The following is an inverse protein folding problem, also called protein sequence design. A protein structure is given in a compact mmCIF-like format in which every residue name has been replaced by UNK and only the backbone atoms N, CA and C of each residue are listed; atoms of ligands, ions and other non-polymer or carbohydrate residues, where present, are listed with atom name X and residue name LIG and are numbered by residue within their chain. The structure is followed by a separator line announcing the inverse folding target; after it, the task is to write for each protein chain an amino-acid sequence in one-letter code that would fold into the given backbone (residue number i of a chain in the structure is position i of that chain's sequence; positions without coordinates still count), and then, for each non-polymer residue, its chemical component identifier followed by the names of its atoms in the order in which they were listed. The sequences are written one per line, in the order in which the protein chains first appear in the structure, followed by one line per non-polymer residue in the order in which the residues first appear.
data_IF_767352858136
#
_entry.id   IF_767352858136
#
_cell.length_a   1.000
_cell.length_b   1.000
_cell.length_c   1.000
_cell.angle_alpha   90.00
_cell.angle_beta   90.00
_cell.angle_gamma   90.00
#
_symmetry.space_group_name_H-M   'P 1'
#
loop_
_entity.id
_entity.type
_entity.pdbx_description
1 polymer ?
#
# COMPACT_ATOMS: atom_id res chain seq x y z
N UNK A 1 10.25 8.77 -18.64
CA UNK A 1 10.21 8.37 -16.63
C UNK A 1 11.01 7.37 -16.38
N UNK A 2 10.93 6.16 -16.83
CA UNK A 2 12.20 4.89 -16.55
C UNK A 2 13.88 5.51 -16.15
N UNK A 3 13.80 5.83 -17.32
CA UNK A 3 15.50 6.34 -17.95
C UNK A 3 15.59 7.38 -16.78
N UNK A 4 15.09 8.84 -16.67
CA UNK A 4 15.42 10.05 -15.89
C UNK A 4 15.60 9.40 -14.50
N UNK A 5 14.86 8.16 -13.96
CA UNK A 5 14.88 7.62 -12.17
C UNK A 5 16.23 7.18 -12.25
N UNK A 6 16.58 6.43 -13.38
CA UNK A 6 17.67 5.41 -13.19
C UNK A 6 18.72 6.61 -13.77
N UNK A 7 19.03 7.37 -14.36
CA UNK A 7 19.80 8.98 -14.46
C UNK A 7 20.17 9.44 -13.23
N UNK A 8 18.93 9.73 -12.34
CA UNK A 8 18.90 10.37 -11.36
C UNK A 8 19.94 9.92 -10.20
N UNK A 9 19.39 8.55 -9.61
CA UNK A 9 20.32 7.54 -9.05
C UNK A 9 21.71 7.50 -9.44
N UNK A 10 22.40 7.09 -10.63
CA UNK A 10 23.35 7.29 -11.26
C UNK A 10 23.96 8.27 -10.98
N UNK A 11 23.25 9.36 -10.86
CA UNK A 11 24.48 10.75 -10.70
C UNK A 11 24.81 10.82 -9.12
N UNK A 12 23.87 10.41 -8.40
CA UNK A 12 24.76 10.73 -6.85
C UNK A 12 25.69 8.90 -7.18
N UNK A 13 25.23 7.67 -7.24
CA UNK A 13 25.99 6.81 -7.10
C UNK A 13 27.34 7.17 -7.48
N UNK A 14 27.72 8.03 -8.59
CA UNK A 14 28.87 8.08 -9.20
C UNK A 14 29.93 9.58 -8.34
N UNK A 15 29.05 10.32 -8.18
CA UNK A 15 29.20 11.06 -7.28
C UNK A 15 30.05 10.24 -5.80
N UNK A 16 29.70 9.48 -5.20
CA UNK A 16 30.15 9.15 -4.01
C UNK A 16 30.73 7.44 -4.18
N UNK A 17 30.59 7.25 -5.32
CA UNK A 17 31.29 5.79 -5.58
C UNK A 17 32.27 5.39 -6.80
N UNK A 18 32.59 6.36 -7.76
CA UNK A 18 33.60 6.53 -8.81
C UNK A 18 34.20 7.21 -8.61
N UNK A 19 35.72 7.06 -8.95
CA UNK A 19 36.91 7.96 -8.95
C UNK A 19 36.61 8.98 -10.09
N UNK A 20 36.13 9.14 -11.12
CA UNK A 20 35.60 10.37 -11.82
C UNK A 20 34.61 11.07 -10.99
N UNK A 21 33.42 10.32 -10.71
CA UNK A 21 32.70 11.38 -10.05
C UNK A 21 33.11 11.99 -8.70
N UNK A 22 34.61 12.04 -8.13
CA UNK A 22 35.21 12.28 -6.98
C UNK A 22 35.95 13.50 -7.27
N UNK A 23 36.69 13.29 -8.28
CA UNK A 23 37.98 14.46 -9.01
C UNK A 23 36.78 15.21 -10.13
N UNK A 24 36.12 14.64 -10.68
CA UNK A 24 35.86 15.77 -12.20
C UNK A 24 34.30 15.52 -12.23
N UNK A 25 33.46 15.85 -11.50
CA UNK A 25 31.88 15.58 -11.00
C UNK A 25 31.61 16.00 -12.47
N UNK A 26 31.76 17.31 -12.73
CA UNK A 26 30.63 18.10 -14.19
C UNK A 26 31.09 17.51 -15.31
N UNK A 27 32.16 16.59 -15.54
CA UNK A 27 32.73 15.55 -16.80
C UNK A 27 31.13 14.35 -16.91
N UNK A 28 31.15 14.04 -15.72
CA UNK A 28 30.24 12.63 -15.33
C UNK A 28 29.00 12.99 -14.94
N UNK A 29 28.49 14.21 -14.55
CA UNK A 29 27.11 14.43 -14.25
C UNK A 29 26.91 14.06 -13.23
N UNK A 30 27.94 13.71 -12.08
CA UNK A 30 27.76 13.24 -11.12
C UNK A 30 27.33 15.00 -10.09
N UNK A 31 26.14 14.12 -8.96
CA UNK A 31 25.55 15.21 -8.42
C UNK A 31 25.28 14.84 -6.63
N UNK A 32 26.16 15.93 -6.07
CA UNK A 32 26.13 15.73 -4.57
C UNK A 32 24.58 15.38 -4.21
N UNK A 33 24.27 14.87 -2.72
CA UNK A 33 23.19 14.14 -2.19
C UNK A 33 22.98 15.67 -1.46
N UNK A 34 21.91 16.66 -1.74
CA UNK A 34 21.42 17.68 -1.85
C UNK A 34 19.98 17.41 -0.93
N UNK A 35 19.31 17.91 -0.01
CA UNK A 35 17.93 18.26 -0.08
C UNK A 35 17.22 18.17 -1.23
N UNK A 36 17.33 19.35 -2.09
CA UNK A 36 16.95 19.34 -3.73
C UNK A 36 17.03 18.37 -4.18
N UNK A 37 18.18 17.45 -4.43
CA UNK A 37 17.89 16.21 -4.90
C UNK A 37 17.57 14.81 -4.20
N UNK A 38 17.36 15.14 -3.01
CA UNK A 38 16.08 14.30 -2.15
C UNK A 38 14.75 14.52 -2.40
N UNK A 39 14.35 15.93 -2.76
CA UNK A 39 13.34 15.84 -2.92
C UNK A 39 12.72 15.93 -4.31
N UNK A 40 13.62 15.74 -5.54
CA UNK A 40 13.63 15.26 -6.50
C UNK A 40 13.42 14.12 -6.72
N UNK A 41 13.97 13.01 -5.99
CA UNK A 41 14.17 11.65 -6.08
C UNK A 41 12.57 10.84 -5.24
N UNK A 42 12.22 12.00 -4.25
CA UNK A 42 10.92 11.70 -3.61
C UNK A 42 9.96 12.34 -4.73
N UNK A 43 9.92 12.85 -5.41
CA UNK A 43 8.79 13.34 -6.70
C UNK A 43 8.93 12.28 -7.84
N UNK A 44 10.30 11.39 -8.54
CA UNK A 44 10.82 11.17 -9.51
C UNK A 44 10.07 9.25 -9.07
N UNK A 45 10.67 9.12 -7.69
CA UNK A 45 10.46 7.28 -7.66
C UNK A 45 8.78 6.96 -6.84
N UNK A 46 8.19 8.03 -6.22
CA UNK A 46 6.95 8.12 -5.76
C UNK A 46 5.82 7.69 -6.49
N UNK A 47 5.94 8.53 -8.06
CA UNK A 47 5.38 8.50 -8.98
C UNK A 47 5.18 7.23 -9.50
N UNK A 48 6.34 6.36 -9.45
CA UNK A 48 5.73 5.21 -10.18
C UNK A 48 4.85 4.28 -9.30
N UNK A 49 4.24 3.49 -10.08
CA UNK A 49 3.38 2.49 -9.76
C UNK A 49 3.67 1.14 -9.70
N UNK A 50 4.78 0.88 -9.32
CA UNK A 50 5.46 -0.29 -9.82
C UNK A 50 4.61 -1.31 -10.19
N UNK A 51 3.95 -1.22 -11.64
CA UNK A 51 3.66 -2.04 -12.58
C UNK A 51 4.73 -3.09 -13.36
N UNK A 52 5.54 -2.81 -13.38
CA UNK A 52 7.04 -3.26 -13.80
C UNK A 52 7.15 -3.35 -15.37
N UNK A 53 6.38 -2.30 -16.32
CA UNK A 53 6.40 -2.90 -17.68
C UNK A 53 7.18 -2.39 -18.00
N UNK A 54 8.63 -1.15 -17.49
CA UNK A 54 9.78 -0.60 -18.06
C UNK A 54 10.73 -2.30 -17.59
N UNK A 55 10.26 -2.71 -16.64
CA UNK A 55 11.27 -3.95 -16.64
C UNK A 55 11.28 -4.77 -17.74
N UNK A 56 9.65 -5.57 -18.29
CA UNK A 56 9.55 -6.70 -18.95
C UNK A 56 9.84 -6.05 -20.29
N UNK A 57 9.69 -5.00 -20.78
CA UNK A 57 9.98 -4.19 -21.82
C UNK A 57 11.76 -3.79 -21.78
N UNK A 58 12.49 -4.04 -21.03
CA UNK A 58 13.63 -3.97 -21.13
C UNK A 58 15.00 -4.62 -21.85
N UNK A 59 15.24 -4.28 -23.01
CA UNK A 59 16.08 -4.80 -23.95
C UNK A 59 17.64 -6.01 -23.12
N UNK A 60 17.88 -5.01 -22.28
CA UNK A 60 18.79 -5.08 -21.78
C UNK A 60 19.33 -5.86 -20.18
N UNK A 61 17.58 -6.21 -19.82
CA UNK A 61 16.99 -7.59 -18.82
C UNK A 61 17.21 -6.77 -17.14
N UNK A 62 17.45 -4.89 -17.29
CA UNK A 62 17.27 -4.29 -16.37
C UNK A 62 15.59 -4.24 -15.56
N UNK A 63 15.49 -4.78 -14.25
CA UNK A 63 14.62 -4.56 -13.16
C UNK A 63 14.43 -3.24 -12.57
N UNK A 64 13.85 -2.40 -13.38
CA UNK A 64 13.58 -1.07 -13.19
C UNK A 64 12.78 -0.59 -11.94
N UNK A 65 11.54 -1.33 -11.74
CA UNK A 65 11.17 -1.59 -10.92
C UNK A 65 11.33 -1.76 -9.68
N UNK A 66 12.50 -2.68 -9.46
CA UNK A 66 13.10 -3.12 -8.13
C UNK A 66 13.99 -1.98 -7.68
N UNK A 67 15.02 -0.95 -8.54
CA UNK A 67 15.49 0.13 -8.40
C UNK A 67 14.97 0.93 -8.06
N UNK A 68 13.70 1.43 -8.19
CA UNK A 68 12.38 2.00 -7.31
C UNK A 68 12.48 1.88 -6.64
N UNK A 69 12.01 0.69 -5.58
CA UNK A 69 11.54 0.07 -4.75
C UNK A 69 13.12 0.31 -4.06
N UNK A 70 14.17 -0.10 -3.92
CA UNK A 70 15.10 0.43 -3.36
C UNK A 70 15.67 1.93 -3.16
N UNK A 71 15.07 2.39 -4.26
CA UNK A 71 15.75 4.04 -4.16
C UNK A 71 14.42 4.72 -3.11
N UNK A 72 13.34 3.83 -2.59
CA UNK A 72 11.85 4.57 -1.56
C UNK A 72 12.58 4.37 -0.58
N UNK A 73 13.16 2.68 -0.30
CA UNK A 73 13.66 2.60 0.72
C UNK A 73 14.97 3.56 1.68
N UNK A 74 15.79 3.67 0.39
CA UNK A 74 16.67 4.77 0.94
C UNK A 74 15.70 6.23 1.33
N UNK A 75 15.40 6.75 0.51
CA UNK A 75 14.00 7.97 1.10
C UNK A 75 13.23 7.46 2.64
N UNK A 76 13.14 6.51 2.94
CA UNK A 76 12.34 6.25 3.85
C UNK A 76 13.28 5.90 5.17
N UNK A 77 14.48 5.53 4.91
CA UNK A 77 15.91 5.53 5.96
C UNK A 77 16.49 6.76 6.14
N UNK A 78 15.70 7.90 5.18
CA UNK A 78 16.44 9.03 5.48
C UNK A 78 15.62 10.02 6.06
N UNK A 79 14.53 9.26 6.57
CA UNK A 79 13.43 10.40 6.83
C UNK A 79 12.45 11.17 5.90
N UNK A 80 12.46 10.91 4.39
CA UNK A 80 12.09 11.63 3.69
C UNK A 80 10.81 10.67 2.70
N UNK A 81 10.34 9.63 3.92
CA UNK A 81 9.68 8.50 3.16
C UNK A 81 7.90 9.45 3.00
N UNK A 82 7.29 8.40 2.55
CA UNK A 82 5.34 9.14 2.29
C UNK A 82 4.82 9.23 3.72
N UNK A 83 4.78 10.42 3.87
CA UNK A 83 4.25 10.46 5.82
C UNK A 83 3.01 9.67 6.30
N UNK A 84 2.04 9.69 4.80
CA UNK A 84 0.61 9.44 5.17
C UNK A 84 0.48 7.59 5.11
N UNK A 85 1.39 7.01 4.28
CA UNK A 85 1.39 5.93 4.11
C UNK A 85 2.62 5.03 5.33
N UNK A 86 3.32 5.50 6.04
CA UNK A 86 4.38 5.73 7.64
C UNK A 86 3.39 5.83 8.89
N UNK A 87 2.05 6.51 8.28
CA UNK A 87 1.24 6.74 9.76
C UNK A 87 0.32 5.70 9.81
N UNK A 88 0.00 5.08 8.52
CA UNK A 88 -0.91 3.89 8.19
C UNK A 88 0.00 2.59 8.73
N UNK A 89 0.87 2.75 8.09
CA UNK A 89 2.04 1.34 8.56
C UNK A 89 2.19 1.43 10.18
N UNK A 90 2.42 2.94 10.89
CA UNK A 90 2.37 2.69 12.55
C UNK A 90 0.91 1.93 12.73
N UNK A 91 0.08 2.00 12.33
CA UNK A 91 -1.15 1.89 13.16
C UNK A 91 -1.37 0.50 12.88
N UNK A 92 -1.21 -0.39 11.71
CA UNK A 92 -1.02 -1.82 10.93
C UNK A 92 -0.61 -2.10 12.51
N UNK A 93 0.99 -1.56 12.99
CA UNK A 93 1.74 -1.95 13.42
C UNK A 93 1.30 -1.99 15.03
N UNK A 94 0.58 -1.26 15.57
CA UNK A 94 -0.07 -0.67 16.59
C UNK A 94 -1.13 -1.47 17.27
N UNK A 95 -2.37 -1.56 15.86
CA UNK A 95 -3.61 -2.09 16.35
C UNK A 95 -3.86 -3.03 15.70
N UNK A 96 -3.00 -3.30 14.41
CA UNK A 96 -3.19 -4.80 13.68
C UNK A 96 -4.39 -4.25 12.09
N UNK A 97 -4.79 -3.17 11.99
CA UNK A 97 -5.52 -2.64 11.37
C UNK A 97 -5.17 -1.33 10.38
N UNK A 98 -5.28 -1.12 9.82
CA UNK A 98 -4.84 0.97 8.77
C UNK A 98 -5.75 1.91 9.09
N UNK A 99 -7.00 1.27 10.16
CA UNK A 99 -8.14 2.08 10.38
C UNK A 99 -7.47 2.37 11.67
N UNK A 100 -6.67 1.86 12.35
CA UNK A 100 -6.47 2.07 13.63
C UNK A 100 -7.20 1.77 14.71
N UNK A 101 -8.63 1.18 14.47
CA UNK A 101 -9.74 0.84 15.40
C UNK A 101 -9.32 0.13 15.63
N UNK A 102 -10.02 -0.09 17.42
CA UNK A 102 -10.06 -1.53 18.23
C UNK A 102 -11.18 -2.76 17.47
N UNK A 103 -10.62 -3.90 18.21
CA UNK A 103 -11.71 -4.60 17.60
C UNK A 103 -13.48 -4.27 18.18
N UNK A 104 -13.51 -3.54 19.51
CA UNK A 104 -15.30 -3.46 20.02
C UNK A 104 -15.70 -2.75 18.84
N UNK A 105 -14.96 -2.13 18.71
CA UNK A 105 -15.44 -0.28 17.73
C UNK A 105 -15.38 -1.18 16.35
N UNK A 106 -14.87 -2.11 15.81
CA UNK A 106 -15.08 -2.46 14.48
C UNK A 106 -16.34 -3.34 14.48
N UNK A 107 -16.50 -4.02 15.82
CA UNK A 107 -17.63 -5.06 15.82
C UNK A 107 -19.03 -4.29 16.17
N UNK A 108 -19.16 -2.85 16.37
CA UNK A 108 -20.00 -2.05 16.63
C UNK A 108 -20.50 -1.51 15.36
N UNK A 109 -19.65 -1.35 14.28
CA UNK A 109 -19.42 -0.75 13.49
C UNK A 109 -20.52 -2.26 12.23
N UNK A 110 -19.67 -3.37 12.35
CA UNK A 110 -20.15 -4.28 11.59
C UNK A 110 -22.21 -4.77 11.86
N UNK A 111 -22.26 -4.33 13.13
CA UNK A 111 -23.22 -4.94 14.00
C UNK A 111 -24.48 -3.75 13.18
N UNK A 112 -23.60 -2.51 13.42
CA UNK A 112 -24.67 -1.98 12.66
C UNK A 112 -25.19 -1.61 11.15
N UNK A 113 -24.43 -2.24 10.66
CA UNK A 113 -24.14 -2.42 8.89
C UNK A 113 -25.09 -4.24 8.89
N UNK A 114 -25.28 -4.98 9.83
CA UNK A 114 -26.31 -6.03 9.88
C UNK A 114 -27.94 -5.41 9.67
N UNK A 115 -27.98 -4.40 11.16
CA UNK A 115 -29.29 -3.95 10.69
C UNK A 115 -29.59 -3.04 9.46
N UNK A 116 -28.99 -2.55 8.55
CA UNK A 116 -29.19 -1.80 7.81
C UNK A 116 -29.39 -2.62 6.33
N UNK A 117 -28.88 -4.01 6.48
CA UNK A 117 -28.73 -4.71 5.67
C UNK A 117 -30.39 -5.23 5.89
N UNK A 118 -30.75 -5.51 7.23
CA UNK A 118 -32.05 -6.00 7.49
C UNK A 118 -33.24 -5.15 7.20
N UNK A 119 -33.06 -3.94 7.30
CA UNK A 119 -33.94 -2.69 7.40
C UNK A 119 -34.44 -2.39 6.31
N UNK A 120 -32.99 -2.41 4.69
CA UNK A 120 -33.17 -2.28 3.78
C UNK A 120 -33.50 -3.32 2.47
N UNK A 121 -33.28 -4.56 2.93
CA UNK A 121 -33.48 -5.56 2.16
C UNK A 121 -34.36 -6.27 2.96
N UNK A 122 -34.80 -6.62 4.19
CA UNK A 122 -35.31 -7.77 4.63
C UNK A 122 -34.32 -8.69 4.89
N UNK A 123 -33.43 -9.29 4.87
CA UNK A 123 -33.04 -10.12 5.24
C UNK A 123 -31.80 -10.31 5.97
N UNK A 124 -31.97 -11.40 6.96
CA UNK A 124 -30.95 -10.89 7.95
C UNK A 124 -29.81 -11.27 7.84
N UNK A 125 -28.40 -10.97 7.21
CA UNK A 125 -27.36 -11.32 7.01
C UNK A 125 -26.54 -10.95 8.46
N UNK A 126 -25.40 -12.09 8.67
CA UNK A 126 -24.30 -12.11 9.64
C UNK A 126 -22.62 -11.78 9.09
N UNK A 127 -22.31 -10.54 9.48
CA UNK A 127 -20.90 -10.07 8.88
C UNK A 127 -20.17 -10.65 10.20
N UNK A 128 -19.59 -12.16 10.26
CA UNK A 128 -19.43 -12.54 11.43
C UNK A 128 -17.35 -11.62 11.23
N UNK A 129 -17.35 -11.56 12.97
CA UNK A 129 -15.27 -11.31 12.72
C UNK A 129 -14.47 -12.13 13.61
N UNK A 130 -13.47 -12.21 13.25
CA UNK A 130 -12.43 -13.60 13.77
C UNK A 130 -13.05 -14.54 14.13
N UNK A 131 -14.02 -15.37 13.34
CA UNK A 131 -14.67 -16.61 13.71
C UNK A 131 -13.77 -17.86 13.68
N UNK A 132 -13.16 -18.36 14.04
CA UNK A 132 -11.96 -19.63 13.96
C UNK A 132 -12.93 -20.76 13.30
N UNK A 133 -12.54 -21.34 12.33
CA UNK A 133 -12.69 -22.72 11.63
C UNK A 133 -13.67 -21.95 10.63
N UNK A 134 -13.71 -21.23 9.77
CA UNK A 134 -14.64 -20.08 9.14
C UNK A 134 -13.80 -21.28 7.67
N UNK A 135 -14.69 -21.59 6.64
CA UNK A 135 -14.31 -21.69 5.27
C UNK A 135 -13.56 -20.53 4.94
N UNK A 136 -14.12 -19.54 4.47
CA UNK A 136 -13.86 -18.50 4.00
C UNK A 136 -13.34 -17.53 4.91
N UNK A 137 -11.41 -16.98 4.53
CA UNK A 137 -11.23 -15.55 5.40
C UNK A 137 -12.22 -14.69 4.35
N UNK A 138 -12.84 -13.75 4.33
CA UNK A 138 -12.51 -12.43 3.41
C UNK A 138 -11.84 -11.14 4.08
N UNK A 139 -10.59 -10.81 3.06
CA UNK A 139 -10.10 -9.80 3.26
C UNK A 139 -10.29 -8.78 2.84
N UNK A 140 -10.53 -7.79 3.07
CA UNK A 140 -11.50 -6.25 1.93
C UNK A 140 -10.75 -5.35 2.41
N UNK A 141 -10.57 -4.25 1.66
CA UNK A 141 -10.06 -2.90 1.66
C UNK A 141 -10.81 -2.21 3.13
N UNK A 142 -10.23 -1.10 3.60
CA UNK A 142 -10.66 -0.85 4.90
C UNK A 142 -11.30 0.29 4.61
N UNK A 143 -12.26 0.31 2.60
CA UNK A 143 -12.63 1.21 2.43
C UNK A 143 -14.26 0.38 2.67
N UNK A 144 -14.38 -0.34 2.46
CA UNK A 144 -15.65 -1.29 2.84
C UNK A 144 -16.39 -1.41 3.91
N UNK A 145 -15.74 -0.56 4.52
CA UNK A 145 -16.28 -0.71 6.04
C UNK A 145 -17.33 0.42 6.65
N UNK A 146 -16.58 1.71 5.52
CA UNK A 146 -17.19 3.36 5.63
C UNK A 146 -17.62 4.01 4.72
N UNK A 147 -16.71 3.84 3.41
CA UNK A 147 -17.29 4.24 2.71
C UNK A 147 -18.25 4.20 1.19
N UNK A 148 -19.34 4.38 1.04
CA UNK A 148 -20.23 4.39 -0.24
C UNK A 148 -19.37 4.83 -1.37
N UNK A 149 -19.30 3.65 -2.37
CA UNK A 149 -20.07 2.11 -2.71
C UNK A 149 -19.37 1.12 -2.24
N UNK A 150 -18.35 1.19 -1.37
CA UNK A 150 -17.48 0.09 -1.20
C UNK A 150 -18.09 -1.20 0.02
N UNK A 151 -18.79 -0.06 0.87
CA UNK A 151 -19.41 -0.49 2.07
C UNK A 151 -20.74 -1.78 1.43
N UNK A 152 -21.80 -1.38 -0.28
CA UNK A 152 -22.50 -1.92 -1.18
C UNK A 152 -21.39 -3.10 -1.30
N UNK A 153 -20.28 -3.23 -1.31
CA UNK A 153 -19.68 -4.67 -1.93
C UNK A 153 -19.57 -5.82 -0.79
N UNK A 154 -19.27 -5.07 0.26
CA UNK A 154 -19.34 -6.30 1.49
C UNK A 154 -20.64 -6.45 1.77
N UNK A 155 -21.90 -5.88 1.58
CA UNK A 155 -23.22 -6.42 1.96
C UNK A 155 -23.55 -7.06 1.05
N UNK A 156 -22.89 -7.40 -0.36
CA UNK A 156 -23.19 -7.83 -1.56
C UNK A 156 -22.24 -9.53 -1.03
N UNK A 157 -21.10 -9.30 -0.90
CA UNK A 157 -20.42 -10.35 -0.36
C UNK A 157 -20.88 -11.66 1.05
N UNK A 158 -21.46 -10.44 1.54
CA UNK A 158 -22.48 -11.18 3.38
C UNK A 158 -23.61 -11.65 2.41
N UNK A 159 -24.70 -11.28 1.45
CA UNK A 159 -25.31 -12.00 1.22
C UNK A 159 -25.50 -13.16 0.24
N UNK A 160 -24.42 -13.22 -0.63
CA UNK A 160 -23.96 -14.18 -1.41
C UNK A 160 -23.27 -15.70 -0.41
N UNK A 161 -22.77 -15.21 0.65
CA UNK A 161 -22.06 -16.45 1.08
C UNK A 161 -23.45 -16.68 2.02
N UNK A 162 -24.05 -15.58 2.76
CA UNK A 162 -25.38 -16.01 3.07
C UNK A 162 -26.50 -17.21 2.72
N UNK A 163 -26.98 -16.64 1.17
CA UNK A 163 -27.08 -17.24 -0.08
C UNK A 163 -26.84 -19.24 -0.47
N UNK A 164 -25.65 -19.02 -0.19
CA UNK A 164 -24.61 -20.24 -0.35
C UNK A 164 -24.24 -21.33 0.83
N UNK A 165 -24.86 -20.88 1.84
CA UNK A 165 -24.44 -21.40 3.07
C UNK A 165 -23.24 -21.74 3.03
N UNK A 166 -22.27 -21.07 2.50
CA UNK A 166 -20.89 -20.64 3.42
C UNK A 166 -20.71 -20.38 4.25
N UNK A 167 -19.39 -20.94 4.92
CA UNK A 167 -19.08 -20.57 6.85
C UNK A 167 -18.23 -19.04 5.97
N UNK A 168 -18.08 -18.07 6.77
CA UNK A 168 -16.70 -17.32 6.07
C UNK A 168 -16.97 -16.50 7.37
N UNK A 169 -16.29 -15.38 7.74
CA UNK A 169 -15.50 -14.47 8.34
C UNK A 169 -14.58 -13.55 8.06
N UNK A 170 -14.51 -11.98 8.75
CA UNK A 170 -13.79 -11.45 8.19
C UNK A 170 -12.74 -11.11 9.50
N UNK A 171 -11.33 -10.55 9.24
CA UNK A 171 -10.35 -10.24 10.31
C UNK A 171 -10.35 -8.74 11.21
N UNK A 172 -10.14 -8.66 12.32
CA UNK A 172 -9.89 -7.44 13.14
C UNK A 172 -8.20 -7.13 12.45
N UNK A 173 -7.55 -8.32 12.13
CA UNK A 173 -6.01 -7.82 11.92
C UNK A 173 -5.81 -8.03 10.44
N UNK A 174 -6.62 -8.20 9.55
CA UNK A 174 -5.96 -8.10 8.24
C UNK A 174 -6.94 -7.15 7.26
N UNK A 175 -7.14 -5.59 7.87
CA UNK A 175 -7.62 -4.72 6.55
C UNK A 175 -6.44 -4.27 5.72
N UNK A 176 -6.02 -3.96 5.13
CA UNK A 176 -5.45 -3.91 4.21
C UNK A 176 -5.00 -1.92 4.52
#
# INVERSE_FOLDING_TARGET
MPVARQDLLRSVYRRYFTPAGKYVPWLVGARDLTEEVLEEWYTYFHQCSQCRRCSVYCPYGIDTAEISMAARDILDTVGVGQKYCNEIIGKVHKIGNNLGLPEPALANTLEGLEEDIEDDHGVKVRLPLDEAGAEVLLITPSADFFAEPHVDGLIGYAKVFHQAGISWTLSSKASE
#
